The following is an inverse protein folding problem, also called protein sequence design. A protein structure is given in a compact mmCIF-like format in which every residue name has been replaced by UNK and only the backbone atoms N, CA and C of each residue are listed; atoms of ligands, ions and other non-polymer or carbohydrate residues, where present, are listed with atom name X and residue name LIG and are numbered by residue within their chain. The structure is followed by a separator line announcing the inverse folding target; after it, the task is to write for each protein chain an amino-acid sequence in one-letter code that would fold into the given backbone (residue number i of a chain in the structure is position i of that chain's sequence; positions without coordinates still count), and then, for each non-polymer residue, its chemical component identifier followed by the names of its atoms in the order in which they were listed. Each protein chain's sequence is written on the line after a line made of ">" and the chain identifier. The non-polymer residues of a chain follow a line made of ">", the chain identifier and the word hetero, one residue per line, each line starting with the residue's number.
data_IF_801306825890
#
_entry.id   IF_801306825890
#
_cell.length_a   1.000
_cell.length_b   1.000
_cell.length_c   1.000
_cell.angle_alpha   90.00
_cell.angle_beta   90.00
_cell.angle_gamma   90.00
#
_symmetry.space_group_name_H-M   'P 1'
#
loop_
_entity.id
_entity.type
_entity.pdbx_description
1 polymer ?
#
# COMPACT_ATOMS: atom_id res chain seq x y z
N UNK A 1 1.02 -2.90 -24.04
CA UNK A 1 0.75 -3.56 -22.97
C UNK A 1 1.24 -4.85 -22.88
N UNK A 2 2.41 -4.61 -22.19
CA UNK A 2 3.09 -5.32 -22.20
C UNK A 2 3.64 -6.55 -21.08
N UNK A 3 4.45 -7.48 -21.01
CA UNK A 3 4.58 -8.72 -20.13
C UNK A 3 5.46 -7.79 -18.67
N UNK A 4 6.06 -7.02 -19.15
CA UNK A 4 7.22 -6.38 -18.45
C UNK A 4 6.76 -5.25 -17.39
N UNK A 5 5.56 -5.51 -17.16
CA UNK A 5 5.03 -4.36 -16.29
C UNK A 5 5.22 -4.56 -14.64
N UNK A 6 6.17 -3.95 -14.02
CA UNK A 6 6.52 -4.52 -12.63
C UNK A 6 5.19 -4.30 -11.51
N UNK A 7 4.38 -3.73 -12.02
CA UNK A 7 3.28 -4.03 -10.99
C UNK A 7 2.32 -5.04 -11.42
N UNK A 8 2.36 -5.29 -12.13
CA UNK A 8 1.97 -6.96 -12.65
C UNK A 8 2.51 -8.74 -11.98
N UNK A 9 3.96 -8.49 -11.61
CA UNK A 9 4.46 -9.35 -11.08
C UNK A 9 4.22 -9.06 -9.60
N UNK A 10 3.34 -8.33 -9.10
CA UNK A 10 3.34 -8.35 -7.77
C UNK A 10 2.49 -9.17 -7.18
N UNK A 11 2.88 -10.39 -6.78
CA UNK A 11 2.47 -11.19 -6.14
C UNK A 11 0.82 -11.14 -4.72
N UNK A 12 -0.14 -12.05 -5.56
CA UNK A 12 -0.92 -11.36 -4.52
C UNK A 12 -1.06 -12.48 -2.82
N UNK A 13 0.18 -12.18 -1.85
CA UNK A 13 -0.10 -12.04 -0.67
C UNK A 13 -1.29 -11.67 0.05
N UNK A 14 -1.59 -12.38 1.21
CA UNK A 14 -2.19 -11.12 2.19
C UNK A 14 -2.07 -9.85 2.61
N UNK A 15 -2.14 -8.66 1.89
CA UNK A 15 -1.59 -7.43 2.37
C UNK A 15 -1.98 -7.24 3.93
N UNK A 16 -1.45 -6.24 4.60
CA UNK A 16 -2.04 -5.10 5.17
C UNK A 16 -3.43 -4.67 5.62
N UNK A 17 -4.16 -5.44 6.25
CA UNK A 17 -5.74 -4.94 5.95
C UNK A 17 -6.03 -4.50 7.30
N UNK A 18 -6.96 -3.92 7.62
CA UNK A 18 -7.69 -3.60 8.24
C UNK A 18 -8.69 -3.94 9.27
N UNK A 19 -8.46 -4.32 10.51
CA UNK A 19 -9.58 -5.26 11.24
C UNK A 19 -10.52 -4.12 12.05
N UNK A 20 -11.76 -4.04 11.34
CA UNK A 20 -12.77 -3.22 12.17
C UNK A 20 -12.18 -2.23 13.20
N UNK A 21 -11.69 -2.74 13.89
CA UNK A 21 -11.39 -2.46 15.55
C UNK A 21 -10.70 -1.10 15.36
N UNK A 22 -9.72 -1.15 14.56
CA UNK A 22 -8.25 -0.26 14.57
C UNK A 22 -8.69 1.01 13.10
N UNK A 23 -9.84 0.86 12.80
CA UNK A 23 -10.31 1.88 11.27
C UNK A 23 -10.51 2.86 11.82
N UNK A 24 -10.81 3.71 13.49
CA UNK A 24 -11.17 4.96 14.35
C UNK A 24 -9.90 5.64 14.19
N UNK A 25 -8.64 5.43 14.94
CA UNK A 25 -7.48 5.59 15.35
C UNK A 25 -6.55 6.27 13.75
N UNK A 26 -6.64 5.30 12.93
CA UNK A 26 -5.88 5.55 11.99
C UNK A 26 -7.12 6.40 10.75
N UNK A 27 -8.04 6.76 10.77
CA UNK A 27 -8.68 7.71 10.01
C UNK A 27 -8.20 9.19 10.29
N UNK A 28 -8.64 9.56 11.83
CA UNK A 28 -8.08 10.19 12.54
C UNK A 28 -6.61 10.76 12.10
N UNK A 29 -5.51 9.53 12.54
CA UNK A 29 -4.06 10.21 11.61
C UNK A 29 -3.94 10.32 10.60
N UNK A 30 -4.60 9.74 9.73
CA UNK A 30 -4.55 10.09 8.11
C UNK A 30 -5.55 11.64 7.96
N UNK A 31 -6.62 11.90 8.18
CA UNK A 31 -6.94 13.15 8.58
C UNK A 31 -6.15 14.67 8.82
N UNK A 32 -5.10 13.99 10.12
CA UNK A 32 -4.41 15.02 10.75
C UNK A 32 -3.09 15.15 9.62
N UNK A 33 -2.90 13.73 8.71
CA UNK A 33 -1.71 13.71 8.26
C UNK A 33 -1.93 14.34 6.90
N UNK A 34 -3.21 14.72 6.19
CA UNK A 34 -3.20 15.37 4.98
C UNK A 34 -2.90 16.97 4.88
N UNK A 35 -3.24 18.04 5.95
CA UNK A 35 -2.19 18.73 5.53
C UNK A 35 -0.72 18.88 5.59
N UNK A 36 -0.18 17.96 6.56
CA UNK A 36 1.19 17.82 6.19
C UNK A 36 1.74 17.44 4.82
N UNK A 37 0.93 16.80 4.32
CA UNK A 37 1.79 15.79 2.97
C UNK A 37 1.24 17.17 1.86
N UNK A 38 0.18 17.49 2.33
CA UNK A 38 -0.12 19.10 1.55
C UNK A 38 1.58 20.53 1.33
N UNK A 39 1.61 20.20 2.60
CA UNK A 39 2.54 21.29 2.88
C UNK A 39 4.22 20.84 2.49
N UNK A 40 4.21 19.37 2.47
CA UNK A 40 5.31 18.59 2.18
C UNK A 40 5.74 18.98 0.39
N UNK A 41 4.96 18.96 -0.03
CA UNK A 41 4.65 19.05 -1.64
C UNK A 41 4.75 20.22 -1.89
N UNK A 42 4.11 20.97 -1.40
CA UNK A 42 4.29 22.23 -1.25
C UNK A 42 5.39 22.97 -1.66
N UNK A 43 6.55 22.61 -0.28
CA UNK A 43 7.77 22.78 0.29
C UNK A 43 8.81 22.36 -1.15
N UNK A 44 8.41 21.26 -1.51
CA UNK A 44 9.72 20.85 -2.63
C UNK A 44 10.83 20.26 -2.50
N UNK A 45 10.82 19.85 -0.40
CA UNK A 45 12.06 19.36 -0.08
C UNK A 45 12.46 17.71 -0.44
N UNK A 46 11.24 17.19 -0.69
CA UNK A 46 11.37 15.70 -1.48
C UNK A 46 10.65 16.42 -2.88
N UNK A 47 11.58 15.45 -4.00
CA UNK A 47 11.14 15.28 -5.11
C UNK A 47 9.86 14.71 -5.09
N UNK A 48 9.25 14.73 -6.34
CA UNK A 48 8.72 14.14 -6.48
C UNK A 48 8.40 12.80 -6.95
N UNK A 49 9.72 12.86 -7.67
CA UNK A 49 10.27 11.18 -8.00
C UNK A 49 10.69 10.73 -6.82
N UNK A 50 11.54 11.28 -5.38
CA UNK A 50 11.74 11.10 -4.18
C UNK A 50 10.58 10.10 -3.23
N UNK A 51 9.31 11.06 -3.53
CA UNK A 51 8.22 10.69 -2.59
C UNK A 51 7.60 9.65 -3.24
N UNK A 52 7.52 9.23 -4.79
CA UNK A 52 7.24 7.97 -5.16
C UNK A 52 7.86 6.74 -5.17
N UNK A 53 8.76 7.06 -4.69
CA UNK A 53 9.63 5.74 -4.04
C UNK A 53 9.55 5.54 -2.54
N UNK A 54 9.33 6.55 -2.05
CA UNK A 54 9.29 6.59 -0.41
C UNK A 54 7.69 5.65 -0.58
N UNK A 55 6.69 5.91 -1.48
CA UNK A 55 5.59 5.55 -1.13
C UNK A 55 5.17 3.90 -1.79
N UNK A 56 6.17 3.58 -3.10
CA UNK A 56 6.43 2.56 -3.39
C UNK A 56 6.92 1.37 -2.34
N UNK A 57 7.74 1.83 -1.55
CA UNK A 57 8.99 1.00 -0.47
C UNK A 57 7.50 0.69 0.47
N UNK A 58 7.17 1.48 1.17
CA UNK A 58 5.96 1.29 2.15
C UNK A 58 4.56 0.14 1.36
N UNK A 59 4.35 0.09 0.09
CA UNK A 59 3.74 -0.12 -0.76
C UNK A 59 3.85 -1.47 -0.92
N UNK A 60 5.27 -2.12 -0.63
CA UNK A 60 5.65 -3.15 -1.19
C UNK A 60 5.83 -4.19 0.18
N UNK A 61 6.43 -3.45 0.83
CA UNK A 61 6.06 -4.56 2.47
C UNK A 61 4.23 -4.57 2.94
N UNK A 62 3.49 -3.55 2.53
CA UNK A 62 2.21 -3.87 2.71
C UNK A 62 1.14 -4.79 1.73
N UNK A 63 1.95 -4.76 0.65
CA UNK A 63 1.50 -5.76 -0.15
C UNK A 63 0.00 -5.31 -0.93
N UNK A 64 -0.04 -3.69 -1.35
CA UNK A 64 -1.01 -3.48 -1.92
C UNK A 64 -0.72 -3.30 -3.33
N UNK A 65 -1.65 -4.08 -4.36
CA UNK A 65 -1.73 -4.10 -5.92
C UNK A 65 -2.22 -2.85 -6.13
N UNK A 66 -3.33 -2.31 -5.61
CA UNK A 66 -3.73 -1.24 -6.34
C UNK A 66 -3.03 0.75 -5.75
N UNK A 67 -2.19 0.29 -4.86
CA UNK A 67 -1.05 1.51 -5.09
C UNK A 67 -0.30 0.92 -5.61
N UNK A 68 0.44 -0.11 -5.90
CA UNK A 68 1.61 -0.56 -6.50
C UNK A 68 1.53 -0.50 -7.84
N UNK A 69 0.11 -0.44 -8.36
CA UNK A 69 -0.18 0.54 -10.31
C UNK A 69 -0.16 1.93 -9.85
N UNK A 70 -1.12 2.53 -9.11
CA UNK A 70 -1.01 3.80 -9.18
C UNK A 70 0.32 4.41 -8.79
N UNK A 71 1.17 3.94 -7.96
CA UNK A 71 2.43 4.87 -8.09
C UNK A 71 3.58 3.99 -8.59
N UNK A 72 3.11 3.46 -9.10
CA UNK A 72 4.08 2.78 -10.51
C UNK A 72 4.11 3.86 -12.00
N UNK A 73 2.16 4.22 -11.96
CA UNK A 73 2.49 4.75 -13.02
C UNK A 73 3.07 6.74 -12.43
N UNK A 74 2.47 7.00 -11.33
CA UNK A 74 3.48 8.55 -10.90
C UNK A 74 4.43 8.32 -11.12
N UNK A 75 5.49 7.32 -10.56
CA UNK A 75 6.65 7.05 -10.40
C UNK A 75 7.33 7.70 -12.13
N UNK A 76 6.55 6.64 -13.09
CA UNK A 76 6.92 7.10 -14.16
C UNK A 76 6.94 8.28 -14.68
N UNK A 77 6.14 9.20 -14.44
CA UNK A 77 5.22 10.42 -14.45
C UNK A 77 6.59 10.71 -14.21
N UNK A 78 7.31 10.94 -13.01
CA UNK A 78 8.29 11.33 -12.46
C UNK A 78 9.70 10.98 -12.78
N UNK A 79 9.69 10.34 -13.77
CA UNK A 79 11.13 10.15 -14.17
C UNK A 79 11.85 8.98 -13.56
N UNK A 80 11.18 8.47 -12.72
CA UNK A 80 11.71 6.92 -11.92
C UNK A 80 11.83 5.71 -13.11
N UNK A 81 13.04 5.02 -13.50
CA UNK A 81 13.17 4.10 -14.09
C UNK A 81 12.57 3.00 -13.57
N UNK A 82 11.47 2.06 -14.41
CA UNK A 82 11.25 0.92 -14.53
C UNK A 82 11.44 -0.01 -13.77
N UNK A 83 13.49 -0.49 -13.78
CA UNK A 83 14.33 -1.09 -12.58
C UNK A 83 14.26 -0.73 -11.60
N UNK A 84 14.44 0.54 -11.11
CA UNK A 84 14.51 1.48 -9.84
C UNK A 84 12.52 1.03 -9.26
N UNK A 85 11.92 1.01 -9.63
CA UNK A 85 10.48 0.53 -9.24
C UNK A 85 10.22 -0.58 -9.22
N UNK A 86 11.02 -1.77 -9.90
CA UNK A 86 10.90 -3.15 -9.86
C UNK A 86 11.51 -3.96 -8.65
N UNK A 87 12.60 -2.99 -8.56
CA UNK A 87 13.70 -3.38 -7.24
C UNK A 87 13.21 -2.98 -6.37
N UNK A 88 11.95 -1.86 -5.81
CA UNK A 88 11.77 -1.37 -4.49
C UNK A 88 10.59 -2.08 -4.57
N UNK A 89 10.05 -2.62 -5.59
CA UNK A 89 8.41 -3.60 -5.54
C UNK A 89 9.04 -5.27 -4.68
N UNK A 90 10.60 -5.52 -4.79
CA UNK A 90 11.17 -6.52 -5.03
C UNK A 90 11.69 -6.30 -3.24
N UNK A 91 11.80 -5.20 -2.44
CA UNK A 91 11.74 -4.72 -1.21
C UNK A 91 13.46 -4.66 -1.23
N UNK A 92 13.91 -4.57 -2.47
CA UNK A 92 15.30 -4.54 -3.08
C UNK A 92 15.86 -2.91 -2.69
N UNK A 93 15.81 -2.09 -1.77
CA UNK A 93 15.84 -0.84 -1.78
C UNK A 93 17.30 -0.14 -1.72
N UNK A 94 18.49 -1.45 -1.36
CA UNK A 94 20.00 -0.83 -1.13
C UNK A 94 20.06 -0.94 -2.83
N UNK A 95 19.69 -1.83 -3.78
CA UNK A 95 20.06 -1.36 -5.34
C UNK A 95 19.46 -0.30 -6.13
N UNK A 96 18.59 -0.19 -5.66
CA UNK A 96 17.01 0.57 -5.71
C UNK A 96 17.97 1.87 -6.11
N UNK A 97 18.53 2.80 -5.32
CA UNK A 97 18.49 4.01 -4.67
C UNK A 97 19.81 4.46 -4.34
N UNK A 98 20.30 5.73 -4.36
CA UNK A 98 21.17 6.36 -3.99
C UNK A 98 21.52 6.41 -2.57
N UNK A 99 23.00 6.59 -1.56
CA UNK A 99 22.72 6.66 -0.40
C UNK A 99 21.83 7.87 0.12
N UNK A 100 21.71 8.88 -0.52
CA UNK A 100 21.11 9.91 -0.06
C UNK A 100 19.52 9.89 0.09
N UNK A 101 18.91 8.70 -0.65
CA UNK A 101 17.62 8.51 -0.50
C UNK A 101 17.99 7.25 0.06
N UNK A 102 18.56 6.43 0.39
CA UNK A 102 18.49 4.56 0.71
C UNK A 102 17.76 4.94 2.31
N UNK A 103 18.68 5.92 3.11
CA UNK A 103 18.05 6.04 4.76
C UNK A 103 16.31 6.16 4.66
N UNK A 104 15.65 6.88 4.27
CA UNK A 104 14.57 7.27 4.00
C UNK A 104 13.79 6.07 2.95
N UNK A 105 13.75 5.27 2.76
CA UNK A 105 13.33 3.64 2.29
C UNK A 105 13.33 3.14 3.24
N UNK A 106 14.54 2.91 3.57
CA UNK A 106 14.76 2.09 5.06
C UNK A 106 13.86 2.10 6.07
N UNK A 107 13.67 3.33 6.48
CA UNK A 107 12.43 3.88 7.19
C UNK A 107 11.31 3.78 7.06
N UNK A 108 11.44 3.44 5.73
CA UNK A 108 9.56 3.69 5.05
C UNK A 108 9.17 1.83 5.17
N UNK A 109 9.92 1.13 5.07
CA UNK A 109 9.86 -0.20 5.12
C UNK A 109 10.03 -0.36 6.84
N UNK A 110 10.34 0.14 7.36
CA UNK A 110 10.62 -0.52 8.76
C UNK A 110 9.26 0.00 9.12
N UNK A 111 8.95 1.63 9.11
CA UNK A 111 7.63 2.11 9.53
C UNK A 111 6.54 1.18 8.98
N UNK A 112 6.47 0.23 7.96
CA UNK A 112 5.19 -0.88 7.42
C UNK A 112 5.08 -1.62 8.11
N UNK A 113 6.77 -2.78 8.52
CA UNK A 113 6.85 -3.55 9.25
C UNK A 113 6.18 -3.55 10.76
N UNK A 114 6.82 -2.47 10.96
CA UNK A 114 6.30 -1.98 12.72
C UNK A 114 4.95 -1.65 12.86
N UNK A 115 3.62 -1.61 11.65
CA UNK A 115 2.42 -1.65 11.94
C UNK A 115 2.40 -0.31 12.30
N UNK A 116 3.15 1.09 11.84
CA UNK A 116 2.98 2.51 12.01
C UNK A 116 3.46 2.77 13.48
N UNK A 117 4.14 2.01 14.16
CA UNK A 117 5.19 2.30 15.40
C UNK A 117 6.30 1.68 15.29
N UNK A 118 7.30 2.79 14.21
CA UNK A 118 8.32 2.46 14.43
C UNK A 118 8.93 3.19 15.57
N UNK A 119 10.25 2.74 15.87
CA UNK A 119 11.29 3.16 17.36
C UNK A 119 11.52 4.30 16.73
N UNK A 120 11.78 4.77 18.66
CA UNK A 120 12.16 5.75 18.21
C UNK A 120 13.53 6.66 17.62
N UNK A 121 14.44 5.53 17.76
CA UNK A 121 15.94 5.69 17.38
C UNK A 121 15.77 5.92 15.31
N UNK A 122 14.64 5.20 14.93
CA UNK A 122 14.73 5.58 13.31
C UNK A 122 14.02 6.38 13.03
N UNK A 123 13.12 7.17 13.71
CA UNK A 123 12.75 8.88 13.55
C UNK A 123 13.99 9.52 13.57
N UNK A 124 14.65 9.26 15.10
CA UNK A 124 15.57 10.19 15.13
C UNK A 124 16.85 10.14 14.31
N UNK A 125 17.10 8.68 13.81
CA UNK A 125 18.05 8.79 12.57
C UNK A 125 17.52 9.84 11.20
N UNK A 126 16.40 9.24 10.69
CA UNK A 126 15.76 9.94 9.97
C UNK A 126 15.72 11.48 10.20
N UNK A 127 15.77 12.05 11.39
CA UNK A 127 15.85 13.04 11.63
C UNK A 127 16.92 14.07 11.33
N UNK A 128 18.17 13.32 11.73
CA UNK A 128 19.75 13.06 11.41
C UNK A 128 20.35 13.64 10.51
N UNK A 129 20.11 12.36 9.32
CA UNK A 129 20.07 12.57 8.12
C UNK A 129 19.67 13.62 7.26
N UNK A 130 18.13 13.84 7.23
CA UNK A 130 17.60 14.79 6.42
C UNK A 130 17.09 16.26 7.20
N UNK A 131 17.45 16.66 8.60
CA UNK A 131 17.36 17.62 9.16
C UNK A 131 15.70 17.46 9.56
N UNK A 132 15.09 18.29 10.66
CA UNK A 132 13.89 18.13 10.97
C UNK A 132 12.52 18.15 9.82
N UNK A 133 12.81 19.43 8.72
CA UNK A 133 12.24 19.72 8.04
C UNK A 133 11.37 18.50 6.67
N UNK A 134 12.17 18.20 6.12
CA UNK A 134 12.84 17.00 5.11
C UNK A 134 12.36 15.54 5.82
N UNK A 135 12.64 15.51 7.02
CA UNK A 135 12.43 13.81 7.27
C UNK A 135 10.83 14.30 8.21
N UNK A 136 10.28 15.22 8.52
CA UNK A 136 8.77 15.37 8.95
C UNK A 136 7.67 15.60 7.04
N UNK A 137 8.56 15.73 5.98
CA UNK A 137 7.58 15.87 4.88
C UNK A 137 7.73 14.15 4.72
N UNK A 138 9.47 13.76 4.43
CA UNK A 138 9.32 11.90 4.34
C UNK A 138 8.17 11.37 4.97
N UNK A 139 8.48 11.94 6.30
CA UNK A 139 7.65 10.66 7.48
C UNK A 139 5.31 10.97 7.30
N UNK A 140 5.04 12.39 6.58
CA UNK A 140 4.24 12.66 6.26
C UNK A 140 3.52 11.94 4.90
N UNK A 141 4.47 11.10 3.85
CA UNK A 141 4.72 10.62 2.68
C UNK A 141 4.02 9.06 3.06
N UNK A 142 4.78 8.57 3.85
CA UNK A 142 4.69 7.19 4.84
C UNK A 142 3.80 6.80 5.42
N UNK A 143 3.22 7.61 6.33
CA UNK A 143 2.14 7.72 6.86
C UNK A 143 1.32 7.83 6.02
N UNK A 144 0.99 8.38 4.67
CA UNK A 144 -0.03 8.48 3.87
C UNK A 144 -0.07 7.53 3.11
N UNK A 145 0.49 7.05 2.20
CA UNK A 145 1.01 5.77 1.93
C UNK A 145 -0.01 4.44 2.93
N UNK A 146 0.99 4.48 4.00
CA UNK A 146 1.02 3.49 4.77
C UNK A 146 -0.97 3.43 5.41
N UNK A 147 -1.92 4.71 5.65
CA UNK A 147 -2.99 4.36 5.00
C UNK A 147 -3.76 4.15 3.89
N UNK A 148 -3.12 4.56 2.90
CA UNK A 148 -3.60 4.40 1.45
C UNK A 148 -3.46 2.92 1.04
N UNK A 149 -2.56 2.19 1.80
CA UNK A 149 -3.00 0.61 1.63
C UNK A 149 -3.70 -0.25 1.87
N UNK A 150 -3.53 0.37 3.40
CA UNK A 150 -5.04 -0.39 4.63
C UNK A 150 -6.05 -0.19 3.64
N UNK A 151 -6.30 1.07 3.60
CA UNK A 151 -7.89 1.37 2.47
C UNK A 151 -8.04 0.21 1.15
N UNK A 152 -6.88 0.03 0.47
CA UNK A 152 -7.06 -0.81 -0.40
C UNK A 152 -7.17 -2.07 -0.58
N UNK A 153 -6.48 -2.07 0.43
CA UNK A 153 -6.14 -3.87 0.76
C UNK A 153 -7.65 -4.88 1.49
N UNK A 154 -8.26 -3.62 2.61
CA UNK A 154 -9.68 -3.50 2.74
C UNK A 154 -11.18 -3.91 1.78
N UNK A 155 -10.61 -3.19 1.32
CA UNK A 155 -11.40 -3.14 -0.16
C UNK A 155 -11.41 -4.46 -0.90
N UNK A 156 -10.61 -4.72 -1.19
CA UNK A 156 -10.31 -6.43 -1.85
C UNK A 156 -10.73 -7.51 -1.04
N UNK A 157 -10.26 -7.19 0.42
CA UNK A 157 -10.89 -7.97 1.18
C UNK A 157 -12.39 -8.26 1.69
N UNK A 158 -13.58 -7.52 1.64
CA UNK A 158 -14.74 -6.88 1.36
C UNK A 158 -15.05 -6.95 -0.04
N UNK A 159 -14.72 -7.13 -0.92
CA UNK A 159 -14.97 -7.36 -2.23
C UNK A 159 -14.87 -9.14 -2.60
N UNK A 160 -13.72 -9.47 -2.09
CA UNK A 160 -13.72 -11.24 -2.01
C UNK A 160 -14.83 -11.73 -1.38
N UNK A 161 -14.76 -11.11 0.21
CA UNK A 161 -16.08 -11.90 0.80
C UNK A 161 -16.97 -11.58 0.36
N UNK A 162 -17.47 -10.59 -0.43
CA UNK A 162 -19.07 -10.45 -0.74
C UNK A 162 -18.98 -11.53 -2.04
N UNK A 163 -18.38 -11.43 -2.85
CA UNK A 163 -17.87 -12.37 -4.18
C UNK A 163 -18.50 -14.26 -3.77
N UNK A 164 -17.52 -14.03 -2.74
CA UNK A 164 -17.72 -15.71 -2.17
C UNK A 164 -18.93 -16.37 -1.13
N UNK A 165 -19.35 -15.29 -0.54
CA UNK A 165 -20.56 -15.13 -0.28
C UNK A 165 -21.95 -15.61 -0.80
N UNK A 166 -21.64 -14.84 -2.27
CA UNK A 166 -22.75 -14.77 -3.07
C UNK A 166 -22.88 -16.00 -3.64
N UNK A 167 -21.35 -16.82 -4.57
CA UNK A 167 -21.04 -17.78 -5.03
C UNK A 167 -22.01 -19.06 -4.20
N UNK A 168 -21.66 -19.05 -2.69
CA UNK A 168 -22.38 -20.09 -1.63
C UNK A 168 -23.96 -19.87 -1.71
N UNK A 169 -24.45 -18.66 -1.90
CA UNK A 169 -25.19 -18.91 -1.98
C UNK A 169 -26.57 -19.10 -2.96
N UNK A 170 -25.73 -18.90 -4.20
CA UNK A 170 -26.17 -20.06 -5.94
C UNK A 170 -26.34 -20.92 -5.51
N UNK A 171 -25.39 -22.08 -5.16
CA UNK A 171 -24.94 -23.39 -4.98
C UNK A 171 -25.82 -23.85 -3.89
N UNK A 172 -26.38 -22.92 -2.72
CA UNK A 172 -27.09 -23.33 -2.18
C UNK A 172 -28.87 -23.40 -2.47
N UNK A 173 -29.04 -22.32 -3.22
CA UNK A 173 -30.30 -22.35 -3.90
C UNK A 173 -30.28 -23.37 -5.36
N UNK A 174 -29.81 -23.54 -6.17
CA UNK A 174 -29.12 -24.63 -7.03
C UNK A 174 -29.83 -25.84 -6.18
N UNK A 175 -28.60 -26.53 -5.12
CA UNK A 175 -28.76 -27.77 -4.23
C UNK A 175 -30.46 -27.73 -4.06
N UNK A 176 -30.79 -26.78 -3.25
CA UNK A 176 -32.25 -26.37 -3.04
C UNK A 176 -33.31 -27.10 -3.72
N UNK A 177 -33.05 -26.23 -4.91
CA UNK A 177 -33.85 -26.35 -6.39
C UNK A 177 -34.10 -27.62 -6.94
N UNK A 178 -32.79 -28.36 -7.00
CA UNK A 178 -32.41 -29.26 -7.95
C UNK A 178 -33.39 -30.98 -6.18
N UNK A 179 -33.16 -30.56 -5.31
CA UNK A 179 -33.81 -31.27 -4.20
C UNK A 179 -35.65 -31.24 -4.43
N UNK A 180 -35.85 -30.23 -4.26
CA UNK A 180 -37.52 -29.88 -4.76
C UNK A 180 -37.93 -30.60 -6.40
N UNK A 181 -37.10 -30.26 -7.14
CA UNK A 181 -37.50 -31.09 -8.47
C UNK A 181 -37.48 -32.53 -8.27
N UNK A 182 -36.46 -32.95 -7.70
CA UNK A 182 -35.88 -34.68 -7.27
C UNK A 182 -37.55 -35.13 -6.41
N UNK A 183 -38.09 -34.04 -5.60
CA UNK A 183 -39.48 -34.64 -4.51
C UNK A 183 -40.77 -34.75 -4.84
N UNK A 184 -40.48 -34.18 -6.39
CA UNK A 184 -42.12 -33.96 -6.77
C UNK A 184 -41.77 -34.10 -8.18
N UNK A 185 -42.04 -35.42 -8.62
CA UNK A 185 -42.10 -36.28 -9.71
C UNK A 185 -42.72 -35.95 -10.63
N UNK A 186 -44.17 -35.52 -10.33
CA UNK A 186 -45.34 -35.27 -11.57
C UNK A 186 -45.89 -34.10 -10.97
N UNK A 187 -46.16 -33.00 -11.90
CA UNK A 187 -46.93 -32.32 -12.40
C UNK A 187 -46.80 -32.46 -14.01
#
# INVERSE_FOLDING_TARGET
>A
MTADDPAMAFERSRGATFTWRTIGPHLVQFLRNLPRVRRAKKAGRVSDAFAEKIMLAVTAVNECPYCARYHTDLAADADVSRETVRQILENDVETAVDDDELPALQFAQHYAESNADPDEAALEELYAVYGRQTGEDVLAYVRAIYFGNLLGNTYDAVRASLSSFGRSLRTRLERTRSSLERRCPLC
#
